data_IF_384998906112
#
_entry.id   IF_384998906112
#
_cell.length_a   1.000
_cell.length_b   1.000
_cell.length_c   1.000
_cell.angle_alpha   90.00
_cell.angle_beta   90.00
_cell.angle_gamma   90.00
#
_symmetry.space_group_name_H-M   'P 1'
#
loop_
_entity.id
_entity.type
_entity.pdbx_description
1 polymer ?
#
# COMPACT_ATOMS: atom_id res chain seq x y z
N UNK A 1 24.40 27.40 -7.77
CA UNK A 1 22.80 27.92 -6.98
C UNK A 1 22.53 26.46 -6.20
N UNK A 2 22.65 27.47 -4.85
CA UNK A 2 22.45 26.72 -3.54
C UNK A 2 20.87 26.27 -3.82
N UNK A 3 21.00 25.02 -3.91
CA UNK A 3 19.91 23.88 -3.08
C UNK A 3 19.56 23.94 -1.59
N UNK A 4 19.06 25.23 -0.99
CA UNK A 4 18.38 25.42 0.69
C UNK A 4 17.19 23.87 0.42
N UNK A 5 17.46 22.79 0.71
CA UNK A 5 16.62 21.95 1.46
C UNK A 5 15.12 22.28 2.36
N UNK A 6 14.08 23.55 1.66
CA UNK A 6 12.86 23.87 2.69
C UNK A 6 12.23 22.78 3.59
N UNK A 7 12.92 22.15 4.63
CA UNK A 7 11.84 21.23 5.40
C UNK A 7 10.93 21.99 5.91
N UNK A 8 10.05 22.58 5.37
CA UNK A 8 8.69 22.89 6.15
C UNK A 8 7.98 21.87 6.81
N UNK A 9 8.20 20.68 6.86
CA UNK A 9 7.40 19.17 7.15
C UNK A 9 8.73 18.45 7.99
N UNK A 10 8.83 18.17 8.95
CA UNK A 10 9.65 17.40 9.61
C UNK A 10 9.75 15.99 9.27
N UNK A 11 8.36 15.76 9.21
CA UNK A 11 7.98 14.53 8.34
C UNK A 11 8.20 13.75 6.92
N UNK A 12 8.56 14.92 6.46
CA UNK A 12 8.73 14.21 5.39
C UNK A 12 9.84 14.11 4.80
N UNK A 13 9.99 12.98 3.53
CA UNK A 13 11.47 12.21 3.52
C UNK A 13 11.58 12.60 2.60
N UNK A 14 13.39 13.09 2.50
CA UNK A 14 13.90 13.63 1.14
C UNK A 14 14.02 12.95 -0.13
N UNK A 15 13.72 13.66 -1.01
CA UNK A 15 13.43 13.49 -2.45
C UNK A 15 14.85 12.42 -2.65
N UNK A 16 14.80 11.84 -3.83
CA UNK A 16 15.57 11.43 -4.64
C UNK A 16 16.95 12.04 -5.17
N UNK A 17 16.45 13.27 -5.40
CA UNK A 17 17.74 14.42 -5.91
C UNK A 17 18.32 15.07 -4.74
N UNK A 18 17.63 15.43 -3.48
CA UNK A 18 17.88 15.64 -2.22
C UNK A 18 18.94 14.89 -1.50
N UNK A 19 18.55 13.17 -1.47
CA UNK A 19 19.92 12.48 -1.04
C UNK A 19 21.00 12.56 -2.53
N UNK A 20 20.67 12.65 -3.27
CA UNK A 20 21.90 12.42 -4.36
C UNK A 20 22.97 13.60 -4.55
N UNK A 21 22.19 14.99 -4.25
CA UNK A 21 23.08 16.41 -3.80
C UNK A 21 23.59 16.00 -2.07
N UNK A 22 23.24 15.29 -1.06
CA UNK A 22 23.82 15.11 -0.33
C UNK A 22 24.89 13.91 -0.20
N UNK A 23 24.59 12.82 -0.97
CA UNK A 23 25.66 11.82 -1.43
C UNK A 23 27.16 12.26 -2.67
N UNK A 24 26.45 13.11 -3.31
CA UNK A 24 27.51 14.23 -4.32
C UNK A 24 28.44 14.88 -3.67
N UNK A 25 28.01 15.72 -2.76
CA UNK A 25 29.04 16.94 -1.42
C UNK A 25 29.74 16.02 -0.37
N UNK A 26 29.24 14.62 -0.14
CA UNK A 26 29.98 13.64 0.55
C UNK A 26 31.07 12.97 -0.71
N UNK A 27 30.76 13.16 -1.76
CA UNK A 27 31.76 12.63 -2.43
C UNK A 27 33.07 13.38 -2.98
N UNK A 28 32.49 14.71 -3.13
CA UNK A 28 33.24 16.06 -3.21
C UNK A 28 33.90 16.05 -1.44
N UNK A 29 33.85 15.48 -0.37
CA UNK A 29 34.99 15.04 0.88
C UNK A 29 34.20 15.98 2.01
N UNK A 30 32.92 17.42 1.61
CA UNK A 30 32.36 17.97 2.34
C UNK A 30 32.51 16.90 3.81
N UNK A 31 32.82 17.96 4.73
CA UNK A 31 31.96 17.30 6.43
C UNK A 31 30.84 17.13 6.23
N UNK A 32 30.32 16.32 7.71
CA UNK A 32 28.86 15.94 7.66
C UNK A 32 28.65 17.33 8.63
N UNK A 33 29.48 17.82 9.38
CA UNK A 33 29.20 19.76 9.76
C UNK A 33 28.75 20.63 8.85
N UNK A 34 29.66 20.73 7.54
CA UNK A 34 29.00 21.21 6.45
C UNK A 34 28.22 20.96 6.01
N UNK A 35 28.05 20.05 5.73
CA UNK A 35 26.44 19.27 4.71
C UNK A 35 25.28 19.88 5.52
N UNK A 36 25.57 19.52 7.01
CA UNK A 36 23.94 20.46 7.86
C UNK A 36 23.95 21.97 7.57
N UNK A 37 25.57 22.19 7.70
CA UNK A 37 24.78 23.80 7.62
C UNK A 37 24.36 24.31 6.35
N UNK A 38 24.73 23.70 5.30
CA UNK A 38 24.33 23.88 3.93
C UNK A 38 23.02 23.29 2.90
N UNK A 39 22.57 22.47 3.77
CA UNK A 39 21.47 21.27 3.07
C UNK A 39 20.42 21.88 4.06
N UNK A 40 20.60 22.12 5.15
CA UNK A 40 19.62 22.31 6.48
C UNK A 40 18.81 21.34 7.53
N UNK A 41 19.50 20.07 7.13
CA UNK A 41 18.80 19.11 7.36
C UNK A 41 19.54 18.20 8.37
N UNK A 42 18.71 17.35 9.79
CA UNK A 42 19.56 17.17 10.68
C UNK A 42 20.81 16.26 10.61
N UNK A 43 21.72 16.03 11.19
CA UNK A 43 22.97 15.37 11.08
C UNK A 43 22.64 13.98 11.16
N UNK A 44 21.57 13.07 11.44
CA UNK A 44 21.34 11.68 11.60
C UNK A 44 20.65 11.70 10.78
N UNK A 45 19.98 12.66 9.65
CA UNK A 45 19.29 12.02 8.83
C UNK A 45 20.34 12.18 7.79
N UNK A 46 21.32 13.38 7.60
CA UNK A 46 22.36 13.23 6.35
C UNK A 46 23.28 12.20 6.82
N UNK A 47 23.58 11.58 8.00
CA UNK A 47 24.11 10.02 8.23
C UNK A 47 23.30 8.83 7.25
N UNK A 48 22.08 8.65 7.59
CA UNK A 48 21.16 7.62 6.82
C UNK A 48 21.27 7.97 5.99
N UNK A 49 21.25 9.18 5.13
CA UNK A 49 21.66 9.18 3.74
C UNK A 49 22.85 9.05 2.87
N UNK A 50 23.74 9.43 3.56
CA UNK A 50 25.08 9.24 2.99
C UNK A 50 25.49 7.42 3.05
N UNK A 51 24.55 6.74 4.40
CA UNK A 51 25.23 5.24 4.48
C UNK A 51 23.82 4.39 3.52
N UNK A 52 22.72 5.10 3.62
CA UNK A 52 21.94 4.19 2.62
C UNK A 52 21.51 4.31 1.20
N UNK A 53 20.58 4.03 0.53
CA UNK A 53 20.06 4.19 -0.83
C UNK A 53 19.83 5.44 -1.20
N UNK A 54 20.32 6.08 -2.52
CA UNK A 54 19.85 6.97 -2.99
C UNK A 54 18.59 7.15 -3.05
N UNK A 55 17.98 6.10 -3.68
CA UNK A 55 16.03 6.24 -3.98
C UNK A 55 15.60 5.92 -2.30
N UNK A 56 14.53 6.63 -2.41
CA UNK A 56 13.99 6.67 -0.57
C UNK A 56 12.79 5.37 -1.34
N UNK A 57 12.88 4.32 0.13
CA UNK A 57 12.21 3.29 0.05
C UNK A 57 10.97 3.79 0.60
N UNK A 58 9.89 3.35 0.02
CA UNK A 58 8.29 3.63 0.19
C UNK A 58 8.08 2.48 1.45
N UNK A 59 7.50 3.58 2.88
CA UNK A 59 7.34 2.89 4.01
C UNK A 59 6.29 1.47 3.20
N UNK A 60 6.82 0.43 4.27
CA UNK A 60 5.51 -0.44 4.04
C UNK A 60 4.31 -0.16 4.75
N UNK A 61 3.05 -0.63 4.02
CA UNK A 61 1.27 -0.11 4.60
C UNK A 61 1.11 -1.34 5.45
N UNK A 62 0.46 -1.18 6.65
CA UNK A 62 -0.38 -1.80 7.57
C UNK A 62 -0.60 -2.67 6.62
N UNK A 63 0.09 -4.33 7.12
CA UNK A 63 -0.69 -5.86 6.57
C UNK A 63 -2.19 -5.39 6.47
N UNK A 64 -2.77 -6.29 5.71
CA UNK A 64 -4.49 -6.77 5.30
C UNK A 64 -4.81 -7.84 6.96
N UNK A 65 -5.92 -7.69 7.28
CA UNK A 65 -6.26 -8.22 7.85
C UNK A 65 -6.62 -9.53 7.76
N UNK A 66 -6.54 -10.08 6.52
CA UNK A 66 -7.04 -11.11 5.93
C UNK A 66 -5.74 -11.39 4.97
N UNK A 67 -5.44 -12.75 5.19
CA UNK A 67 -3.90 -13.08 4.84
C UNK A 67 -4.24 -13.99 4.03
N UNK A 68 -3.55 -14.73 2.63
CA UNK A 68 -3.74 -15.35 0.98
C UNK A 68 -4.03 -16.51 1.50
N UNK A 69 -3.71 -17.25 2.21
CA UNK A 69 -4.63 -18.63 2.56
C UNK A 69 -5.97 -18.37 2.85
N UNK A 70 -5.90 -17.51 3.66
CA UNK A 70 -7.54 -17.24 4.09
C UNK A 70 -8.73 -16.44 3.09
N UNK A 71 -7.97 -15.94 1.86
CA UNK A 71 -8.39 -15.57 0.73
C UNK A 71 -8.93 -16.86 0.05
N UNK A 72 -7.74 -17.67 -0.23
CA UNK A 72 -8.04 -19.04 -0.81
C UNK A 72 -9.19 -19.92 -0.07
N UNK A 73 -9.23 -19.96 1.00
CA UNK A 73 -10.01 -20.93 1.66
C UNK A 73 -11.81 -20.20 1.54
N UNK A 74 -11.75 -18.83 1.68
CA UNK A 74 -13.22 -18.17 1.27
C UNK A 74 -13.58 -18.44 0.00
N UNK A 75 -12.46 -17.91 -1.26
CA UNK A 75 -13.21 -18.14 -2.26
C UNK A 75 -13.33 -20.08 -2.76
N UNK A 76 -12.80 -20.88 -1.97
CA UNK A 76 -12.42 -22.22 -2.44
C UNK A 76 -14.41 -22.48 -1.33
N UNK A 77 -14.19 -22.05 -0.52
CA UNK A 77 -15.44 -22.27 0.28
C UNK A 77 -16.89 -21.55 -0.73
N UNK A 78 -17.04 -20.50 -1.24
CA UNK A 78 -17.62 -19.62 -2.02
C UNK A 78 -18.01 -21.04 -3.55
N UNK A 79 -17.18 -21.24 -4.02
CA UNK A 79 -16.97 -21.98 -4.92
C UNK A 79 -17.37 -23.23 -4.73
N UNK A 80 -18.11 -23.86 -3.61
CA UNK A 80 -18.19 -25.58 -3.42
C UNK A 80 -19.20 -25.99 -4.30
N UNK A 81 -20.40 -24.94 -4.32
CA UNK A 81 -21.76 -25.50 -5.09
C UNK A 81 -22.43 -24.12 -5.00
N UNK A 82 -23.59 -24.30 -5.18
CA UNK A 82 -24.27 -23.24 -5.66
C UNK A 82 -25.17 -22.12 -4.73
N UNK A 83 -25.29 -23.17 -3.92
CA UNK A 83 -26.48 -22.86 -2.39
C UNK A 83 -25.20 -22.09 -1.75
N UNK A 84 -23.90 -22.34 -1.37
CA UNK A 84 -22.63 -21.14 -1.07
C UNK A 84 -22.54 -19.77 -1.68
N UNK A 85 -22.26 -20.13 -3.24
CA UNK A 85 -22.56 -19.03 -3.92
C UNK A 85 -23.97 -17.99 -3.76
N UNK A 86 -24.56 -18.70 -3.41
CA UNK A 86 -26.39 -17.26 -3.16
C UNK A 86 -26.21 -17.21 -1.64
N UNK A 87 -25.44 -17.71 -1.01
CA UNK A 87 -24.98 -16.82 0.51
C UNK A 87 -24.33 -15.53 0.43
N UNK A 88 -25.10 -14.71 1.32
CA UNK A 88 -24.08 -13.26 1.89
C UNK A 88 -22.72 -13.56 2.20
N UNK A 89 -21.76 -12.96 1.53
CA UNK A 89 -20.31 -13.27 1.86
C UNK A 89 -19.85 -12.96 3.29
N UNK A 90 -20.83 -12.52 4.18
CA UNK A 90 -20.74 -12.49 5.64
C UNK A 90 -21.12 -13.61 6.47
N UNK A 91 -21.77 -14.48 6.01
CA UNK A 91 -22.15 -15.33 6.27
C UNK A 91 -21.05 -16.71 6.07
N UNK A 92 -20.82 -16.33 5.13
CA UNK A 92 -19.55 -17.38 4.68
C UNK A 92 -18.43 -17.56 5.18
N UNK A 93 -18.22 -16.25 5.34
CA UNK A 93 -17.16 -15.48 6.50
C UNK A 93 -17.05 -16.34 8.18
N UNK A 94 -18.53 -16.03 8.48
CA UNK A 94 -18.84 -16.53 10.17
C UNK A 94 -18.73 -17.98 10.15
N UNK A 95 -19.06 -18.12 9.20
CA UNK A 95 -19.31 -19.99 9.17
C UNK A 95 -17.70 -20.41 9.21
N UNK A 96 -16.99 -19.79 8.72
CA UNK A 96 -15.22 -19.96 8.62
C UNK A 96 -14.55 -19.59 9.85
N UNK A 97 -15.51 -18.64 11.05
CA UNK A 97 -15.11 -18.49 12.59
C UNK A 97 -13.94 -17.34 11.64
N UNK A 98 -14.89 -16.48 10.81
CA UNK A 98 -13.62 -14.91 10.31
C UNK A 98 -14.58 -13.95 10.39
N UNK A 99 -14.46 -12.45 11.32
CA UNK A 99 -15.60 -11.64 11.96
C UNK A 99 -14.06 -10.76 10.81
N UNK A 100 -15.24 -10.32 10.06
CA UNK A 100 -14.48 -8.77 9.30
C UNK A 100 -15.63 -8.33 7.99
N UNK A 101 -15.68 -6.99 8.40
CA UNK A 101 -16.66 -5.75 7.32
C UNK A 101 -16.26 -6.54 5.77
N UNK A 102 -17.90 -5.88 5.52
CA UNK A 102 -18.54 -6.68 4.38
C UNK A 102 -17.66 -6.06 2.97
N UNK A 103 -16.58 -4.93 3.28
CA UNK A 103 -15.70 -3.98 2.20
C UNK A 103 -14.79 -4.84 2.10
N UNK A 104 -14.16 -5.06 3.35
CA UNK A 104 -13.11 -6.25 3.28
C UNK A 104 -12.88 -7.81 3.04
N UNK A 105 -13.96 -7.99 2.76
CA UNK A 105 -14.76 -9.78 2.34
C UNK A 105 -14.19 -8.68 0.68
N UNK A 106 -15.13 -8.04 -0.03
CA UNK A 106 -15.32 -7.89 -1.11
C UNK A 106 -14.15 -7.26 -1.65
N UNK A 107 -13.13 -6.73 -1.35
CA UNK A 107 -11.45 -6.52 -1.43
C UNK A 107 -11.03 -7.56 -1.77
N UNK A 108 -11.06 -8.64 -0.68
CA UNK A 108 -10.37 -10.13 -0.68
C UNK A 108 -11.01 -11.03 -1.77
N UNK A 109 -12.24 -11.05 -2.25
CA UNK A 109 -12.76 -11.34 -3.10
C UNK A 109 -11.98 -11.05 -4.44
N UNK A 110 -12.18 -9.39 -4.72
CA UNK A 110 -11.57 -9.11 -5.74
C UNK A 110 -10.24 -8.80 -6.15
N UNK A 111 -9.54 -9.21 -5.00
CA UNK A 111 -7.86 -9.94 -4.76
C UNK A 111 -7.58 -11.02 -5.87
N UNK A 112 -8.51 -12.03 -5.26
CA UNK A 112 -8.49 -13.08 -5.80
C UNK A 112 -9.92 -13.21 -7.00
N UNK A 113 -9.87 -12.45 -7.88
CA UNK A 113 -10.23 -12.17 -9.19
C UNK A 113 -11.79 -12.92 -9.22
N UNK A 114 -12.17 -13.49 -8.20
CA UNK A 114 -13.92 -14.08 -7.71
C UNK A 114 -15.03 -12.43 -7.88
N UNK A 115 -15.99 -12.69 -8.84
CA UNK A 115 -16.75 -11.66 -8.86
C UNK A 115 -18.44 -12.20 -9.20
N UNK A 116 -19.04 -11.37 -7.90
CA UNK A 116 -20.25 -11.67 -7.95
C UNK A 116 -21.02 -11.51 -9.17
N UNK A 117 -21.74 -12.79 -10.07
CA UNK A 117 -22.61 -12.23 -10.90
C UNK A 117 -23.87 -11.81 -10.56
N UNK A 118 -24.05 -10.12 -10.96
CA UNK A 118 -25.23 -9.76 -10.74
C UNK A 118 -26.04 -10.30 -12.30
N UNK A 119 -27.84 -10.89 -11.38
CA UNK A 119 -28.88 -10.78 -12.32
C UNK A 119 -29.26 -10.18 -12.93
N UNK A 120 -29.25 -9.62 -14.03
CA UNK A 120 -30.27 -8.36 -14.42
C UNK A 120 -31.65 -9.58 -14.89
N UNK A 121 -32.76 -8.52 -14.33
CA UNK A 121 -34.18 -8.75 -14.91
C UNK A 121 -34.12 -8.75 -16.38
N UNK A 122 -34.50 -9.92 -17.10
CA UNK A 122 -35.06 -9.51 -18.59
C UNK A 122 -35.66 -8.35 -18.80
N UNK A 123 -35.33 -7.15 -19.29
CA UNK A 123 -36.19 -6.49 -19.82
C UNK A 123 -37.72 -6.31 -20.48
N UNK A 124 -38.84 -5.96 -19.76
CA UNK A 124 -40.04 -6.19 -21.19
C UNK A 124 -39.84 -5.68 -22.14
N UNK A 125 -39.97 -6.21 -22.79
CA UNK A 125 -40.31 -6.11 -24.54
C UNK A 125 -41.75 -5.64 -24.38
N UNK A 126 -41.89 -4.01 -24.88
CA UNK A 126 -42.91 -3.55 -24.74
C UNK A 126 -43.52 -3.83 -26.99
N UNK A 127 -44.07 -4.69 -26.99
CA UNK A 127 -44.27 -4.91 -28.42
C UNK A 127 -44.72 -3.41 -29.35
N UNK A 128 -44.59 -3.36 -30.53
CA UNK A 128 -44.79 -1.95 -31.36
C UNK A 128 -46.46 -1.89 -31.41
#
# INVERSE_FOLDING_TARGET
MLIKITVANPQRQLTHDERLHIQTLRQEGLSIQRIVNRVGVSRSTIHEVIHGATTPTKPRGRHSILDTPTHRRLVFNVTLNVYQQRKPWRQIAQGLGISVLDHALTAAFHMMGYYRRKVHRKPFLTAP
#
